data_IF_598107918482
#
_entry.id   IF_598107918482
#
_cell.length_a   1.000
_cell.length_b   1.000
_cell.length_c   1.000
_cell.angle_alpha   90.00
_cell.angle_beta   90.00
_cell.angle_gamma   90.00
#
_symmetry.space_group_name_H-M   'P 1'
#
loop_
_entity.id
_entity.type
_entity.pdbx_description
1 polymer ?
#
# COMPACT_ATOMS: atom_id res chain seq x y z
N UNK A 1 2.24 50.79 31.57
CA UNK A 1 1.56 49.73 31.49
C UNK A 1 0.55 49.79 29.88
N UNK A 2 0.35 50.73 29.20
CA UNK A 2 -0.14 50.28 27.73
C UNK A 2 1.07 49.34 26.48
N UNK A 3 1.96 49.32 26.77
CA UNK A 3 2.92 48.64 25.85
C UNK A 3 2.66 47.23 26.14
N UNK A 4 2.47 47.02 27.66
CA UNK A 4 1.98 45.03 28.04
C UNK A 4 1.49 44.72 27.09
N UNK A 5 -0.13 45.06 27.79
CA UNK A 5 -1.36 45.27 26.52
C UNK A 5 -1.33 44.50 25.34
N UNK A 6 -0.53 45.55 24.40
CA UNK A 6 -0.53 45.17 23.09
C UNK A 6 0.57 43.85 22.74
N UNK A 7 1.55 43.84 23.46
CA UNK A 7 1.87 42.76 23.63
C UNK A 7 1.11 41.41 23.95
N UNK A 8 0.55 41.06 24.50
CA UNK A 8 -0.43 39.91 25.25
C UNK A 8 -1.02 40.01 24.33
N UNK A 9 -2.01 40.34 23.98
CA UNK A 9 -2.86 40.89 23.00
C UNK A 9 -2.76 40.00 21.01
N UNK A 10 -1.32 40.13 20.67
CA UNK A 10 -0.48 39.92 19.92
C UNK A 10 0.09 38.22 20.11
N UNK A 11 0.52 37.84 20.97
CA UNK A 11 0.72 36.38 21.58
C UNK A 11 -0.40 35.73 21.11
N UNK A 12 -1.84 35.82 21.99
CA UNK A 12 -2.84 35.39 22.01
C UNK A 12 -3.46 34.98 20.30
N UNK A 13 -3.00 36.34 19.00
CA UNK A 13 -3.92 36.23 18.30
C UNK A 13 -3.03 34.90 17.68
N UNK A 14 -0.98 35.11 17.79
CA UNK A 14 -0.51 34.03 16.95
C UNK A 14 -0.94 32.16 17.69
N UNK A 15 -1.38 32.42 18.72
CA UNK A 15 -1.48 31.04 19.19
C UNK A 15 -2.79 30.50 18.87
N UNK A 16 -3.81 31.39 18.52
CA UNK A 16 -5.17 31.35 17.77
C UNK A 16 -5.15 30.71 16.41
N UNK A 17 -4.24 31.29 15.87
CA UNK A 17 -3.88 31.01 14.34
C UNK A 17 -3.25 29.35 14.39
N UNK A 18 -1.98 29.34 14.75
CA UNK A 18 -1.44 28.13 14.80
C UNK A 18 -2.26 26.82 15.30
N UNK A 19 -2.92 27.36 16.36
CA UNK A 19 -4.57 26.04 16.72
C UNK A 19 -5.37 26.10 15.46
N UNK A 20 -6.18 26.96 14.55
CA UNK A 20 -6.88 26.96 13.45
C UNK A 20 -6.21 25.69 12.68
N UNK A 21 -4.64 26.60 12.38
CA UNK A 21 -4.01 25.42 10.83
C UNK A 21 -3.95 24.09 11.53
N UNK A 22 -3.67 23.86 12.77
CA UNK A 22 -3.87 22.69 13.68
C UNK A 22 -5.13 21.13 13.76
N UNK A 23 -5.93 22.48 13.54
CA UNK A 23 -7.17 21.80 13.80
C UNK A 23 -7.73 21.74 12.04
N UNK A 24 -7.18 22.58 11.03
CA UNK A 24 -7.62 22.53 9.75
C UNK A 24 -6.95 20.92 9.01
N UNK A 25 -5.45 21.17 9.45
CA UNK A 25 -4.58 19.69 8.99
C UNK A 25 -5.11 18.29 9.68
N UNK A 26 -5.44 18.66 10.76
CA UNK A 26 -6.15 17.04 11.33
C UNK A 26 -7.26 16.59 10.61
N UNK A 27 -8.25 17.71 10.62
CA UNK A 27 -9.29 17.78 10.07
C UNK A 27 -9.42 16.94 8.18
N UNK A 28 -8.84 17.43 7.32
CA UNK A 28 -8.50 17.30 6.51
C UNK A 28 -7.55 15.68 6.70
N UNK A 29 -7.14 15.18 7.60
CA UNK A 29 -6.03 14.00 7.56
C UNK A 29 -7.31 13.01 7.87
N UNK A 30 -8.65 13.42 8.47
CA UNK A 30 -9.31 12.30 9.30
C UNK A 30 -10.41 12.29 7.76
N UNK A 31 -10.69 13.49 7.12
CA UNK A 31 -11.46 13.33 5.75
C UNK A 31 -10.84 12.67 5.09
N UNK A 32 -9.78 12.73 4.55
CA UNK A 32 -8.83 11.57 3.14
C UNK A 32 -8.88 10.80 3.56
N UNK A 33 -8.42 10.20 5.40
CA UNK A 33 -8.60 8.64 5.56
C UNK A 33 -10.17 7.78 5.81
N UNK A 34 -11.72 9.45 6.02
CA UNK A 34 -12.61 8.59 6.00
C UNK A 34 -12.90 7.71 4.10
N UNK A 35 -12.44 8.47 3.58
CA UNK A 35 -12.42 8.50 2.01
C UNK A 35 -12.36 7.20 1.07
N UNK A 36 -11.12 6.85 1.61
CA UNK A 36 -10.26 5.87 0.65
C UNK A 36 -11.02 4.44 1.52
N UNK A 37 -11.76 4.49 2.77
CA UNK A 37 -12.38 3.45 3.12
C UNK A 37 -13.75 3.42 2.66
N UNK A 38 -14.91 3.90 2.16
CA UNK A 38 -15.85 4.58 1.10
C UNK A 38 -15.27 3.93 -0.37
N UNK A 39 -14.03 3.75 -1.06
CA UNK A 39 -13.90 2.87 -2.14
C UNK A 39 -13.87 1.55 -2.22
N UNK A 40 -14.23 0.84 -3.35
CA UNK A 40 -14.29 -0.22 -3.12
C UNK A 40 -12.61 -1.39 -3.40
N UNK A 41 -12.85 -2.46 -2.40
CA UNK A 41 -11.29 -2.74 -2.44
C UNK A 41 -10.63 -2.66 -3.16
N UNK A 42 -10.94 -3.25 -4.55
CA UNK A 42 -10.02 -2.79 -6.07
C UNK A 42 -9.25 -1.96 -5.80
N UNK A 43 -10.03 -0.78 -5.83
CA UNK A 43 -9.87 0.88 -5.58
C UNK A 43 -8.49 1.39 -4.80
N UNK A 44 -8.73 0.78 -3.43
CA UNK A 44 -7.71 0.60 -2.02
C UNK A 44 -6.39 -0.13 -2.65
N UNK A 45 -6.67 -1.03 -3.36
CA UNK A 45 -5.03 -2.00 -3.48
C UNK A 45 -4.36 -1.09 -4.46
N UNK A 46 -5.22 -0.84 -5.00
CA UNK A 46 -4.70 0.36 -6.77
C UNK A 46 -3.78 1.15 -6.09
N UNK A 47 -4.56 2.39 -5.41
CA UNK A 47 -3.99 3.24 -4.31
C UNK A 47 -2.59 2.77 -3.52
N UNK A 48 -3.00 1.65 -2.47
CA UNK A 48 -2.03 1.29 -1.58
C UNK A 48 -0.62 0.93 -2.24
N UNK A 49 -0.60 0.19 -3.67
CA UNK A 49 0.34 -0.34 -4.15
C UNK A 49 1.15 1.01 -5.23
N UNK A 50 0.19 1.91 -5.63
CA UNK A 50 1.13 3.26 -6.70
C UNK A 50 1.52 3.82 -5.46
N UNK A 51 1.21 4.51 -4.22
CA UNK A 51 1.68 5.04 -3.32
C UNK A 51 3.57 4.26 -2.80
N UNK A 52 3.22 3.04 -2.52
CA UNK A 52 4.35 1.93 -1.94
C UNK A 52 5.42 1.66 -3.07
N UNK A 53 4.80 1.42 -4.42
CA UNK A 53 6.06 1.59 -5.44
C UNK A 53 6.41 2.55 -5.41
N UNK A 54 5.78 3.88 -6.05
CA UNK A 54 6.29 4.76 -6.42
C UNK A 54 6.44 4.66 -7.86
N UNK A 55 7.16 6.09 -8.75
CA UNK A 55 7.36 5.77 -9.95
C UNK A 55 8.93 5.11 -10.64
N UNK A 56 8.82 4.13 -11.41
CA UNK A 56 9.69 3.37 -12.06
C UNK A 56 10.29 4.33 -13.48
N UNK A 57 11.16 5.14 -13.35
CA UNK A 57 11.85 5.23 -14.78
C UNK A 57 13.10 4.76 -15.58
N UNK A 58 13.63 4.95 -16.49
CA UNK A 58 14.59 4.09 -17.23
C UNK A 58 16.08 3.30 -15.93
N UNK A 59 16.41 3.85 -15.79
CA UNK A 59 17.07 3.60 -14.21
C UNK A 59 16.88 2.52 -13.07
N UNK A 60 15.44 2.05 -13.24
CA UNK A 60 14.79 0.62 -12.58
C UNK A 60 14.74 -0.34 -13.52
N UNK A 61 14.91 -0.42 -14.41
CA UNK A 61 15.20 -1.79 -15.36
C UNK A 61 15.18 -2.91 -14.65
N UNK A 62 14.78 -3.96 -15.23
CA UNK A 62 13.34 -4.07 -15.99
C UNK A 62 12.15 -3.72 -15.13
N UNK A 63 11.90 -3.17 -14.28
CA UNK A 63 10.66 -2.27 -13.86
C UNK A 63 10.56 -0.87 -14.58
N UNK A 64 9.13 -0.74 -15.19
CA UNK A 64 8.15 0.33 -15.35
C UNK A 64 7.35 0.41 -14.44
N UNK A 65 6.77 1.91 -15.00
CA UNK A 65 5.25 2.48 -14.44
C UNK A 65 5.25 2.07 -12.54
N UNK A 66 4.69 1.79 -12.34
CA UNK A 66 4.27 1.28 -10.69
C UNK A 66 4.62 -0.11 -10.60
N UNK A 67 6.04 -0.47 -11.32
CA UNK A 67 6.64 -1.57 -10.32
C UNK A 67 6.32 -3.11 -11.77
N UNK A 68 5.91 -2.90 -12.40
CA UNK A 68 5.27 -3.74 -13.48
C UNK A 68 6.78 -4.43 -13.62
N UNK A 69 7.36 -5.61 -13.92
CA UNK A 69 8.31 -6.66 -14.47
C UNK A 69 8.14 -6.57 -15.89
N UNK A 70 8.50 -6.11 -16.73
CA UNK A 70 8.95 -6.59 -18.20
C UNK A 70 9.23 -7.83 -17.84
N UNK A 71 7.82 -8.09 -19.35
CA UNK A 71 8.20 -10.27 -19.69
C UNK A 71 9.27 -9.97 -21.10
N UNK A 72 9.68 -10.76 -21.65
CA UNK A 72 10.35 -10.77 -23.20
C UNK A 72 9.86 -10.02 -24.03
N UNK A 73 8.35 -10.25 -23.93
CA UNK A 73 8.00 -9.64 -25.63
C UNK A 73 6.51 -8.64 -25.63
N UNK A 74 7.12 -7.90 -23.90
CA UNK A 74 6.34 -6.54 -23.70
C UNK A 74 7.15 -5.84 -24.70
N UNK A 75 6.27 -4.77 -25.02
CA UNK A 75 6.54 -3.48 -25.62
C UNK A 75 6.70 -2.14 -24.92
N UNK A 76 6.74 -2.59 -23.69
CA UNK A 76 6.45 -1.30 -22.54
C UNK A 76 7.68 -0.80 -22.43
N UNK A 77 7.73 0.58 -22.53
CA UNK A 77 9.55 1.17 -22.35
C UNK A 77 9.29 2.76 -20.80
N UNK A 78 9.37 2.38 -20.22
CA UNK A 78 9.78 3.62 -19.06
C UNK A 78 9.85 4.83 -19.49
N UNK A 79 10.86 5.10 -20.85
CA UNK A 79 10.70 6.61 -21.52
C UNK A 79 9.25 7.03 -22.07
N UNK A 80 8.76 6.24 -22.51
CA UNK A 80 7.32 6.53 -23.21
C UNK A 80 6.15 6.38 -22.25
N UNK A 81 5.99 5.81 -21.42
CA UNK A 81 4.92 5.46 -20.48
C UNK A 81 4.27 6.48 -19.41
N UNK A 82 3.33 7.34 -19.86
CA UNK A 82 2.36 7.69 -19.22
C UNK A 82 1.83 7.37 -18.03
N UNK A 83 1.51 8.19 -17.17
CA UNK A 83 0.95 7.78 -15.64
C UNK A 83 -0.58 7.03 -16.22
N UNK A 84 -0.87 7.42 -17.03
CA UNK A 84 -2.41 6.46 -17.51
C UNK A 84 -2.48 4.90 -17.85
N UNK A 85 -1.19 4.74 -18.48
CA UNK A 85 -0.98 3.44 -19.20
C UNK A 85 -0.31 2.53 -18.25
N UNK A 86 0.17 3.46 -16.96
CA UNK A 86 1.23 2.72 -15.90
C UNK A 86 -0.04 2.45 -14.76
N UNK A 87 -1.02 3.20 -14.67
CA UNK A 87 -2.81 2.57 -13.88
C UNK A 87 -3.06 1.73 -14.70
N UNK A 88 -3.52 1.58 -15.71
CA UNK A 88 -4.41 0.59 -16.56
C UNK A 88 -3.02 -0.88 -16.70
N UNK A 89 -2.30 -0.36 -16.74
CA UNK A 89 -1.02 -1.70 -16.32
C UNK A 89 -1.14 -2.65 -15.12
N UNK A 90 -0.67 -1.47 -13.64
CA UNK A 90 -0.81 -1.71 -12.53
C UNK A 90 -2.54 -2.25 -12.33
N UNK A 91 -3.30 -2.06 -12.78
CA UNK A 91 -4.68 -3.12 -12.50
C UNK A 91 -4.96 -3.91 -13.40
N UNK A 92 -4.21 -4.25 -14.22
CA UNK A 92 -4.18 -5.45 -14.64
C UNK A 92 -3.32 -6.24 -14.34
N UNK A 93 -1.85 -5.69 -13.29
CA UNK A 93 -1.43 -6.93 -13.02
C UNK A 93 -2.21 -7.84 -11.42
N UNK A 94 -2.58 -6.44 -10.90
CA UNK A 94 -3.63 -6.40 -9.86
C UNK A 94 -4.53 -7.80 -9.81
N UNK A 95 -5.03 -7.64 -11.17
CA UNK A 95 -6.36 -8.52 -11.03
C UNK A 95 -5.83 -9.85 -11.51
N UNK A 96 -4.50 -10.27 -12.14
CA UNK A 96 -3.86 -11.29 -12.46
C UNK A 96 -3.38 -12.00 -11.54
N UNK A 97 -2.90 -11.40 -10.37
CA UNK A 97 -2.80 -11.71 -9.01
C UNK A 97 -3.59 -12.54 -8.14
N UNK A 98 -4.65 -11.32 -8.17
CA UNK A 98 -5.86 -11.66 -7.08
C UNK A 98 -6.41 -12.79 -7.91
N UNK A 99 -6.56 -13.11 -8.82
CA UNK A 99 -6.85 -14.57 -9.68
C UNK A 99 -6.39 -15.64 -8.94
N UNK A 100 -5.31 -15.83 -8.71
CA UNK A 100 -4.09 -16.86 -8.20
C UNK A 100 -5.05 -17.41 -6.85
N UNK A 101 -5.46 -16.29 -5.83
CA UNK A 101 -6.20 -16.47 -4.77
C UNK A 101 -7.13 -16.90 -4.74
N UNK A 102 -8.34 -16.66 -5.50
CA UNK A 102 -9.70 -16.97 -5.58
C UNK A 102 -10.62 -17.81 -4.95
N UNK A 103 -9.86 -18.75 -4.47
CA UNK A 103 -9.79 -19.72 -3.57
C UNK A 103 -10.32 -19.15 -2.31
N UNK A 104 -9.86 -18.17 -1.92
CA UNK A 104 -10.04 -17.51 -0.25
C UNK A 104 -10.72 -16.29 -0.35
N UNK A 105 -11.20 -16.73 -1.44
CA UNK A 105 -12.93 -15.11 -1.55
C UNK A 105 -12.46 -14.40 -0.50
N UNK A 106 -13.38 -12.73 0.16
CA UNK A 106 -12.81 -11.95 0.37
C UNK A 106 -11.15 -11.96 0.68
N UNK A 107 -10.63 -12.42 0.96
CA UNK A 107 -8.69 -12.55 1.52
C UNK A 107 -8.47 -12.57 0.09
N UNK A 108 -9.04 -12.71 -0.80
CA UNK A 108 -7.98 -13.01 -2.39
C UNK A 108 -7.13 -11.25 -2.85
N UNK A 109 -8.31 -10.46 -2.84
CA UNK A 109 -7.65 -8.68 -2.58
C UNK A 109 -6.16 -8.49 -1.82
N UNK A 110 -6.50 -9.13 -0.56
CA UNK A 110 -4.94 -8.61 -0.02
C UNK A 110 -4.24 -9.37 -0.16
N UNK A 111 -4.67 -11.08 -0.40
CA UNK A 111 -3.19 -11.99 -0.83
C UNK A 111 -2.82 -11.46 -1.87
N UNK A 112 -3.47 -11.08 -3.02
CA UNK A 112 -3.07 -10.75 -4.49
C UNK A 112 -2.16 -9.26 -4.49
N UNK A 113 -2.61 -8.48 -3.83
CA UNK A 113 -2.00 -7.07 -3.16
C UNK A 113 -0.61 -7.33 -2.76
N UNK A 114 -0.16 -8.35 -1.40
CA UNK A 114 0.95 -8.82 -0.78
C UNK A 114 2.15 -9.44 -2.08
N UNK A 115 0.98 -10.29 -2.75
CA UNK A 115 2.09 -10.91 -3.91
C UNK A 115 2.38 -10.54 -4.88
N UNK A 116 1.76 -9.38 -5.38
CA UNK A 116 2.08 -8.21 -6.62
C UNK A 116 3.59 -7.79 -6.08
N UNK A 117 3.91 -7.25 -4.61
CA UNK A 117 5.30 -7.30 -4.20
C UNK A 117 5.93 -8.18 -3.66
N UNK A 118 5.90 -9.04 -3.60
CA UNK A 118 6.68 -10.27 -2.90
C UNK A 118 7.16 -11.45 -3.39
N UNK A 119 6.26 -11.11 -4.42
CA UNK A 119 5.64 -12.07 -5.76
C UNK A 119 4.70 -13.99 -5.06
N UNK A 120 4.06 -14.25 -5.98
CA UNK A 120 2.90 -15.15 -5.34
C UNK A 120 4.04 -16.23 -4.88
N UNK A 121 5.29 -17.13 -5.39
CA UNK A 121 5.50 -18.27 -4.88
C UNK A 121 6.08 -17.86 -3.38
N UNK A 122 6.35 -17.26 -2.94
CA UNK A 122 6.48 -16.88 -1.17
C UNK A 122 5.27 -16.62 -0.69
N UNK A 123 4.19 -16.92 -1.32
CA UNK A 123 3.19 -17.17 -0.50
C UNK A 123 2.28 -18.55 -0.65
N UNK A 124 2.21 -19.28 -1.88
CA UNK A 124 1.67 -20.83 -2.25
C UNK A 124 2.68 -21.09 -2.07
N UNK A 125 3.60 -20.88 -2.53
CA UNK A 125 5.10 -22.16 -2.38
C UNK A 125 5.65 -22.38 -4.17
N UNK A 126 6.59 -22.99 -4.11
CA UNK A 126 7.20 -23.63 -5.04
C UNK A 126 8.32 -24.77 -5.14
N UNK A 127 8.69 -25.37 -6.10
CA UNK A 127 9.63 -26.52 -6.16
C UNK A 127 10.74 -26.10 -5.15
N UNK A 128 11.49 -24.91 -5.35
CA UNK A 128 11.73 -24.74 -3.69
C UNK A 128 12.13 -24.01 -2.32
N UNK A 129 10.95 -23.72 -2.82
CA UNK A 129 10.08 -22.64 -0.89
C UNK A 129 9.06 -23.37 -1.00
N UNK A 130 8.86 -23.84 0.54
CA UNK A 130 7.65 -24.42 0.89
C UNK A 130 6.37 -23.04 1.35
N UNK A 131 5.26 -23.59 1.08
CA UNK A 131 4.15 -22.91 1.35
C UNK A 131 4.10 -22.39 2.88
N UNK A 132 3.27 -20.61 2.89
CA UNK A 132 3.91 -19.71 3.99
C UNK A 132 2.81 -20.17 5.05
N UNK A 133 3.34 -19.74 6.13
CA UNK A 133 2.29 -20.07 6.97
C UNK A 133 1.02 -19.22 6.94
N UNK A 134 0.85 -18.21 6.43
CA UNK A 134 -0.44 -17.37 6.15
C UNK A 134 -1.60 -18.39 5.25
N UNK A 135 -0.81 -18.81 4.64
CA UNK A 135 -1.74 -19.69 3.22
C UNK A 135 -2.12 -20.80 4.27
N UNK A 136 -1.15 -21.89 4.99
CA UNK A 136 -1.49 -22.94 5.58
C UNK A 136 -2.70 -22.55 6.82
N UNK A 137 -2.54 -20.98 6.99
CA UNK A 137 -3.74 -21.29 8.38
C UNK A 137 -5.41 -20.31 7.13
N UNK A 138 -5.33 -19.52 6.17
CA UNK A 138 -6.05 -19.50 5.66
C UNK A 138 -7.02 -20.85 4.66
N UNK A 139 -6.04 -22.34 4.61
CA UNK A 139 -6.63 -23.32 4.32
C UNK A 139 -7.51 -24.04 5.34
N UNK A 140 -6.80 -23.82 6.59
CA UNK A 140 -7.26 -24.67 7.54
C UNK A 140 -8.46 -23.75 8.33
N UNK A 141 -9.03 -22.64 7.59
CA UNK A 141 -9.96 -21.72 7.85
C UNK A 141 -9.75 -20.64 9.14
N UNK A 142 -8.45 -20.50 9.21
CA UNK A 142 -7.88 -19.25 10.57
C UNK A 142 -8.15 -18.32 9.58
N UNK A 143 -8.66 -17.28 9.85
CA UNK A 143 -8.44 -15.48 9.57
C UNK A 143 -8.27 -14.98 10.45
N UNK A 144 -7.33 -15.35 11.41
CA UNK A 144 -6.70 -14.66 12.36
C UNK A 144 -4.98 -14.82 12.11
N UNK A 145 -5.08 -13.92 10.62
CA UNK A 145 -3.45 -13.71 9.86
C UNK A 145 -3.17 -12.44 10.07
N UNK A 146 -3.08 -11.79 11.28
CA UNK A 146 -2.56 -10.39 11.06
C UNK A 146 -0.60 -10.78 11.05
N UNK A 147 -0.59 -11.11 12.21
CA UNK A 147 0.90 -11.92 12.48
C UNK A 147 2.07 -12.16 11.08
N UNK A 148 1.20 -13.40 10.63
CA UNK A 148 1.62 -13.74 9.35
C UNK A 148 1.75 -13.02 8.62
N UNK A 149 0.62 -11.85 8.25
CA UNK A 149 0.92 -11.21 6.92
C UNK A 149 1.70 -9.92 7.48
N UNK A 150 2.09 -9.57 8.29
CA UNK A 150 3.10 -8.40 8.73
C UNK A 150 4.09 -8.85 8.68
N UNK A 151 4.74 -10.35 8.93
CA UNK A 151 6.17 -10.72 8.52
C UNK A 151 6.72 -10.81 7.03
N UNK A 152 5.96 -10.46 6.47
CA UNK A 152 6.40 -10.02 4.90
C UNK A 152 7.14 -8.64 4.98
N UNK A 153 7.86 -8.38 5.97
CA UNK A 153 8.48 -6.85 5.65
C UNK A 153 9.80 -7.16 6.18
N UNK A 154 10.51 -8.47 5.59
CA UNK A 154 12.09 -8.66 5.43
C UNK A 154 12.70 -8.45 3.98
N UNK A 155 14.31 -7.96 4.69
CA UNK A 155 14.50 -7.33 3.10
C UNK A 155 15.89 -8.07 3.61
N UNK A 156 16.38 -8.60 2.42
CA UNK A 156 17.96 -9.10 2.99
C UNK A 156 17.97 -10.10 3.86
N UNK A 157 17.14 -10.53 4.31
CA UNK A 157 17.15 -10.93 5.91
C UNK A 157 16.70 -10.03 7.34
N UNK A 158 16.28 -9.21 7.12
CA UNK A 158 16.60 -7.92 8.04
C UNK A 158 15.00 -7.50 7.64
N UNK A 159 14.72 -7.15 9.09
CA UNK A 159 13.45 -6.50 9.19
C UNK A 159 13.33 -5.06 8.44
N UNK A 160 12.81 -4.44 7.66
CA UNK A 160 12.39 -3.44 6.92
C UNK A 160 11.06 -2.56 7.63
N UNK A 161 11.27 -1.12 7.98
CA UNK A 161 10.74 -0.30 8.70
C UNK A 161 9.67 0.07 7.53
N UNK A 162 10.03 0.42 6.39
CA UNK A 162 8.91 0.46 5.21
C UNK A 162 8.29 -0.33 4.56
N UNK A 163 8.61 -1.65 4.88
CA UNK A 163 8.22 -2.66 4.18
C UNK A 163 6.82 -3.47 5.56
N UNK A 164 7.14 -3.02 6.44
CA UNK A 164 6.46 -3.15 7.88
C UNK A 164 5.29 -1.85 7.86
N UNK A 165 5.33 -0.89 6.98
CA UNK A 165 4.92 0.46 7.43
C UNK A 165 3.52 0.14 6.26
N UNK A 166 4.42 -0.85 5.05
CA UNK A 166 3.34 -1.06 3.48
C UNK A 166 2.10 -2.44 4.57
N UNK A 167 3.09 -3.29 5.15
CA UNK A 167 2.11 -4.51 5.40
C UNK A 167 0.99 -3.92 6.16
N UNK A 168 0.90 -3.56 6.87
CA UNK A 168 0.55 -2.65 7.94
C UNK A 168 -0.69 -1.81 7.65
N UNK A 169 -0.30 -0.61 6.14
CA UNK A 169 -1.08 0.06 5.28
C UNK A 169 -2.38 -0.98 5.18
N UNK A 170 -1.66 -2.15 4.11
CA UNK A 170 -2.37 -3.09 2.74
C UNK A 170 -3.36 -4.01 4.22
N UNK A 171 -3.23 -4.34 5.01
CA UNK A 171 -4.05 -5.45 6.00
C UNK A 171 -5.10 -3.79 6.65
N UNK A 172 -4.88 -3.10 7.58
CA UNK A 172 -5.72 -2.09 7.31
C UNK A 172 -6.95 -1.57 6.50
N UNK A 173 -6.77 -1.85 5.39
CA UNK A 173 -7.17 -1.43 3.75
C UNK A 173 -7.58 -2.30 3.29
N UNK A 174 -7.72 -3.38 3.30
CA UNK A 174 -8.06 -4.56 2.86
C UNK A 174 -8.69 -5.86 2.94
N UNK A 175 -8.46 -5.93 4.35
CA UNK A 175 -8.88 -7.31 5.31
C UNK A 175 -10.07 -6.84 5.66
N UNK A 176 -10.82 -7.98 5.54
CA UNK A 176 -12.14 -7.51 6.15
C UNK A 176 -12.27 -8.46 7.12
N UNK A 177 -13.05 -8.35 8.33
CA UNK A 177 -12.98 -8.97 9.84
C UNK A 177 -14.28 -10.11 9.30
#
# INVERSE_FOLDING_TARGET
>A
MKMMRVFMTMLCSLLAVCSVSARISRQEGTDGQAAIYRLPLMERAFLCCRYFEGWHSEKHYPYVGWGHKLLPNEKYSARTMTKRDADELLRKDLRKFIAMFRKFGVDSILLGTLAYNVGPAKLLGSKTLPKSTLIKKLEAGDRNIYREYIAFCNYKGKRHAMLLKRRKAEFALLYIP
#
